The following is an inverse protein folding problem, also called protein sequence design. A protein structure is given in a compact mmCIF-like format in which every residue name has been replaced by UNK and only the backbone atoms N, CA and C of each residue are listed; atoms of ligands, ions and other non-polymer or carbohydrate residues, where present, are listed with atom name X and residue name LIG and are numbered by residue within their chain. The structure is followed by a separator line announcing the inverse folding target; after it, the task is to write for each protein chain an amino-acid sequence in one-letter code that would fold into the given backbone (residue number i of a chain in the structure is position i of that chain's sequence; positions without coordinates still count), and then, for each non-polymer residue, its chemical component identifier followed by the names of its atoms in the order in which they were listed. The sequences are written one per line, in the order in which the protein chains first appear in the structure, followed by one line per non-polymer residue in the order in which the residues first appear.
data_IF_063419425517
#
_entry.id   IF_063419425517
#
_cell.length_a   1.000
_cell.length_b   1.000
_cell.length_c   1.000
_cell.angle_alpha   90.00
_cell.angle_beta   90.00
_cell.angle_gamma   90.00
#
_symmetry.space_group_name_H-M   'P 1'
#
loop_
_entity.id
_entity.type
_entity.pdbx_description
1 polymer ?
#
# COMPACT_ATOMS: atom_id res chain seq x y z
N UNK A 1 16.73 -12.56 -7.58
CA UNK A 1 16.10 -11.50 -7.81
C UNK A 1 14.54 -11.69 -7.32
N UNK A 2 14.35 -11.95 -6.25
CA UNK A 2 13.24 -11.95 -6.14
C UNK A 2 12.92 -11.64 -4.65
N UNK A 3 13.30 -10.36 -3.92
CA UNK A 3 13.58 -10.18 -2.57
C UNK A 3 13.57 -9.03 -2.03
N UNK A 4 12.41 -8.03 -2.74
CA UNK A 4 12.37 -6.55 -2.61
C UNK A 4 10.59 -6.94 -1.54
N UNK A 5 9.94 -7.66 -1.72
CA UNK A 5 8.84 -8.26 -0.82
C UNK A 5 8.49 -9.42 -0.67
N UNK A 6 8.71 -9.53 1.03
CA UNK A 6 8.52 -10.85 1.52
C UNK A 6 6.65 -11.80 1.38
N UNK A 7 6.25 -10.41 0.94
CA UNK A 7 4.51 -10.85 0.94
C UNK A 7 4.38 -9.72 0.13
N UNK A 8 4.01 -9.78 -1.31
CA UNK A 8 3.37 -8.65 -2.15
C UNK A 8 1.75 -8.25 -1.43
N UNK A 9 0.92 -8.84 -1.42
CA UNK A 9 -0.68 -9.10 -0.78
C UNK A 9 -0.12 -8.74 0.60
N UNK A 10 1.01 -8.58 1.13
CA UNK A 10 0.48 -7.55 2.52
C UNK A 10 0.70 -6.23 2.45
N UNK A 11 1.12 -6.22 1.34
CA UNK A 11 0.90 -4.06 0.99
C UNK A 11 -0.03 -4.05 -0.17
N UNK A 12 -0.90 -4.94 -0.28
CA UNK A 12 -2.22 -4.47 -0.96
C UNK A 12 -2.30 -4.99 -2.65
N UNK A 13 -0.55 -5.08 -3.29
CA UNK A 13 -0.20 -5.69 -4.56
C UNK A 13 -0.61 -6.98 -5.16
N UNK A 14 -1.78 -7.17 -5.51
CA UNK A 14 -1.94 -8.69 -5.92
C UNK A 14 -1.65 -8.76 -7.41
N UNK A 15 -0.80 -9.85 -7.31
CA UNK A 15 -0.22 -10.43 -9.57
C UNK A 15 -0.64 -11.53 -9.72
N UNK A 16 -1.98 -10.98 -10.58
CA UNK A 16 -2.69 -11.65 -11.33
C UNK A 16 -1.99 -12.62 -12.16
N UNK A 17 -1.65 -13.66 -12.48
CA UNK A 17 -0.75 -14.58 -13.36
C UNK A 17 -1.27 -14.53 -14.82
N UNK A 18 -0.75 -13.69 -15.71
CA UNK A 18 -1.77 -13.92 -17.24
C UNK A 18 -0.69 -14.36 -18.12
N UNK A 19 0.27 -14.40 -17.60
CA UNK A 19 1.56 -14.93 -19.09
C UNK A 19 1.75 -16.64 -19.04
N UNK A 20 1.68 -17.42 -17.74
CA UNK A 20 1.69 -19.03 -17.75
C UNK A 20 0.25 -19.93 -17.60
N UNK A 21 -0.53 -19.21 -17.45
CA UNK A 21 -2.10 -19.56 -17.06
C UNK A 21 -2.99 -19.39 -18.17
N UNK A 22 -3.87 -20.36 -18.03
CA UNK A 22 -5.35 -20.41 -19.42
C UNK A 22 -5.57 -19.31 -18.24
N UNK A 23 -6.67 -18.78 -19.21
CA UNK A 23 -7.64 -17.90 -18.96
C UNK A 23 -8.79 -17.72 -17.81
N UNK A 24 -8.79 -19.09 -18.00
CA UNK A 24 -10.42 -19.57 -16.67
C UNK A 24 -9.28 -19.20 -15.64
N UNK A 25 -8.19 -20.00 -15.44
CA UNK A 25 -7.42 -19.67 -14.15
C UNK A 25 -7.13 -18.85 -13.76
N UNK A 26 -6.76 -17.90 -14.67
CA UNK A 26 -6.39 -16.57 -14.28
C UNK A 26 -7.89 -15.82 -13.72
N UNK A 27 -9.32 -15.90 -14.37
CA UNK A 27 -10.25 -15.49 -13.66
C UNK A 27 -10.10 -15.71 -12.25
N UNK A 28 -9.96 -17.25 -12.20
CA UNK A 28 -10.50 -17.69 -10.96
C UNK A 28 -9.55 -17.21 -9.66
N UNK A 29 -8.19 -17.28 -9.98
CA UNK A 29 -7.24 -16.33 -9.62
C UNK A 29 -7.63 -15.16 -9.09
N UNK A 30 -7.79 -14.34 -10.11
CA UNK A 30 -8.68 -12.87 -9.42
C UNK A 30 -9.83 -12.74 -8.64
N UNK A 31 -10.62 -13.59 -8.45
CA UNK A 31 -11.67 -13.73 -8.05
C UNK A 31 -11.66 -14.17 -6.55
N UNK A 32 -10.41 -15.44 -6.24
CA UNK A 32 -10.22 -15.48 -5.44
C UNK A 32 -9.93 -14.00 -4.40
N UNK A 33 -8.82 -13.50 -5.10
CA UNK A 33 -7.88 -12.51 -4.28
C UNK A 33 -9.01 -11.19 -3.99
N UNK A 34 -10.30 -11.00 -5.05
CA UNK A 34 -11.60 -10.08 -4.89
C UNK A 34 -12.08 -10.49 -3.33
N UNK A 35 -12.71 -11.63 -3.20
CA UNK A 35 -12.82 -12.68 -2.05
C UNK A 35 -12.08 -12.73 -0.79
N UNK A 36 -10.64 -12.91 -0.69
CA UNK A 36 -9.91 -12.39 0.61
C UNK A 36 -9.99 -11.22 0.83
N UNK A 37 -10.21 -10.33 0.10
CA UNK A 37 -10.06 -8.75 0.60
C UNK A 37 -11.84 -8.70 1.05
N UNK A 38 -12.65 -9.16 0.60
CA UNK A 38 -13.72 -8.67 1.31
C UNK A 38 -14.15 -9.31 2.29
N UNK A 39 -13.46 -10.56 2.59
CA UNK A 39 -13.33 -11.09 3.97
C UNK A 39 -12.52 -9.99 5.13
N UNK A 40 -11.71 -8.91 4.44
CA UNK A 40 -10.67 -8.62 5.57
C UNK A 40 -11.61 -7.52 6.51
N UNK A 41 -11.26 -7.73 7.94
CA UNK A 41 -11.61 -6.97 9.05
C UNK A 41 -11.29 -5.15 8.62
N UNK A 42 -12.35 -4.59 9.20
CA UNK A 42 -11.82 -3.02 9.19
C UNK A 42 -10.39 -2.60 9.10
N UNK A 43 -9.50 -3.23 10.60
CA UNK A 43 -8.91 -3.06 11.04
C UNK A 43 -7.53 -3.26 10.34
N UNK A 44 -8.30 -4.89 9.49
CA UNK A 44 -6.88 -5.33 8.64
C UNK A 44 -6.96 -4.18 7.18
N UNK A 45 -8.50 -3.53 6.62
CA UNK A 45 -7.88 -3.10 5.51
C UNK A 45 -7.56 -1.68 5.70
N UNK A 46 -7.26 -0.92 6.96
CA UNK A 46 -6.57 -0.05 7.61
C UNK A 46 -5.03 -0.09 7.53
N UNK A 47 -4.84 -1.27 8.33
CA UNK A 47 -3.64 -1.51 8.05
C UNK A 47 -2.34 -1.79 6.67
N UNK A 48 -3.53 -2.22 5.74
CA UNK A 48 -2.87 -2.98 4.61
C UNK A 48 -3.22 -1.42 3.68
N UNK A 49 -3.96 -0.84 3.59
CA UNK A 49 -3.92 0.95 2.98
C UNK A 49 -2.47 1.68 3.53
N UNK A 50 -2.29 1.52 4.93
CA UNK A 50 -0.86 2.37 5.90
C UNK A 50 0.25 1.34 5.16
N UNK A 51 0.68 0.18 4.64
CA UNK A 51 1.44 -0.42 4.09
C UNK A 51 1.54 0.03 2.96
N UNK A 52 0.56 0.20 2.35
CA UNK A 52 0.41 -0.03 0.75
C UNK A 52 1.17 1.89 0.21
N UNK A 53 0.62 3.01 1.37
CA UNK A 53 0.67 4.24 1.04
C UNK A 53 2.57 4.26 1.52
N UNK A 54 3.23 3.46 2.60
CA UNK A 54 4.70 3.63 2.41
C UNK A 54 5.51 3.07 0.84
N UNK A 55 4.83 2.48 0.27
CA UNK A 55 5.14 1.97 -1.41
C UNK A 55 5.55 3.27 -2.60
N UNK A 56 4.58 4.40 -2.34
CA UNK A 56 4.60 5.63 -2.80
C UNK A 56 6.16 6.07 -3.18
N UNK A 57 6.82 6.19 -2.07
CA UNK A 57 8.51 6.69 -2.41
C UNK A 57 8.94 5.65 -3.41
N UNK A 58 8.52 4.34 -3.71
CA UNK A 58 9.83 3.37 -4.35
C UNK A 58 8.88 4.02 -5.90
N UNK A 59 8.12 4.79 -6.02
CA UNK A 59 7.52 5.13 -7.39
C UNK A 59 7.78 6.55 -7.90
N UNK A 60 7.99 7.40 -6.58
CA UNK A 60 8.80 8.87 -6.86
C UNK A 60 9.94 8.69 -7.81
N UNK A 61 9.93 9.77 -8.60
CA UNK A 61 10.82 10.15 -10.13
C UNK A 61 12.49 10.62 -9.13
N UNK A 62 12.17 10.93 -7.34
CA UNK A 62 13.68 10.46 -6.85
C UNK A 62 14.54 9.53 -7.13
N UNK A 63 13.60 8.25 -7.17
CA UNK A 63 14.40 6.40 -7.29
C UNK A 63 14.30 6.53 -8.64
N UNK A 64 13.38 6.78 -9.32
CA UNK A 64 12.85 5.77 -10.70
C UNK A 64 13.72 6.95 -11.68
N UNK A 65 14.33 8.09 -11.44
CA UNK A 65 15.09 8.73 -12.24
C UNK A 65 16.41 8.80 -12.27
N UNK A 66 16.67 7.68 -11.42
CA UNK A 66 18.08 7.29 -11.23
C UNK A 66 18.34 6.43 -12.61
N UNK A 67 16.83 4.94 -12.78
CA UNK A 67 17.68 4.63 -13.72
C UNK A 67 17.55 5.52 -15.28
N UNK A 68 17.18 6.43 -15.55
CA UNK A 68 17.65 7.75 -16.30
C UNK A 68 18.90 8.42 -16.54
N UNK A 69 19.52 8.31 -15.18
CA UNK A 69 20.95 8.55 -15.17
C UNK A 69 21.57 7.12 -15.89
N UNK A 70 21.62 6.46 -15.13
CA UNK A 70 22.33 4.86 -15.06
C UNK A 70 22.16 5.06 -16.96
N UNK A 71 20.70 5.11 -17.57
CA UNK A 71 21.12 4.54 -19.45
C UNK A 71 21.69 5.89 -20.25
N UNK A 72 21.73 7.25 -19.44
CA UNK A 72 22.51 7.91 -19.98
C UNK A 72 23.84 8.00 -19.80
N UNK A 73 23.93 7.83 -18.34
CA UNK A 73 26.25 6.99 -18.50
C UNK A 73 26.15 5.97 -19.38
N UNK A 74 25.57 4.92 -19.40
CA UNK A 74 26.23 3.67 -19.93
C UNK A 74 26.02 4.37 -21.67
N UNK A 75 25.22 4.78 -21.80
CA UNK A 75 25.48 5.56 -23.47
C UNK A 75 26.86 5.99 -23.47
N UNK A 76 27.02 6.93 -22.91
CA UNK A 76 28.38 7.84 -22.61
C UNK A 76 29.56 6.72 -22.84
N UNK A 77 29.77 5.95 -21.90
CA UNK A 77 30.36 5.28 -21.54
C UNK A 77 30.39 4.02 -22.89
N UNK A 78 29.75 3.73 -23.54
CA UNK A 78 29.72 2.92 -24.94
C UNK A 78 29.80 3.97 -25.87
N UNK A 79 29.77 5.09 -25.59
CA UNK A 79 30.07 5.66 -27.41
C UNK A 79 31.70 6.50 -27.25
N UNK A 80 32.23 6.91 -26.20
CA UNK A 80 33.41 7.19 -25.72
C UNK A 80 33.99 6.76 -25.11
N UNK A 81 34.64 5.29 -24.92
CA UNK A 81 35.08 4.24 -24.15
C UNK A 81 36.63 5.57 -23.21
N UNK A 82 37.81 5.79 -24.18
CA UNK A 82 38.37 6.33 -23.99
C UNK A 82 38.68 7.55 -23.13
N UNK A 83 37.69 8.45 -22.97
CA UNK A 83 37.31 9.12 -22.49
C UNK A 83 37.20 8.95 -20.94
N UNK A 84 36.47 7.67 -20.59
CA UNK A 84 35.94 7.36 -19.28
C UNK A 84 36.99 5.72 -18.79
N UNK A 85 37.79 5.48 -19.72
CA UNK A 85 39.11 4.41 -19.74
C UNK A 85 39.41 3.79 -17.96
N UNK A 86 39.11 5.14 -17.12
CA UNK A 86 39.31 4.96 -15.61
C UNK A 86 38.56 5.62 -14.55
N UNK A 87 37.48 5.36 -15.18
CA UNK A 87 35.90 5.50 -14.13
C UNK A 87 35.95 3.94 -14.02
N UNK A 88 36.16 3.70 -12.77
CA UNK A 88 35.41 2.57 -12.26
C UNK A 88 33.70 2.36 -12.55
N UNK A 89 33.71 1.10 -12.98
CA UNK A 89 32.43 0.72 -13.54
C UNK A 89 31.81 0.21 -12.67
N UNK A 90 32.56 0.23 -11.36
CA UNK A 90 31.90 -0.85 -10.29
C UNK A 90 31.17 0.24 -8.90
N UNK A 91 30.97 1.56 -9.27
CA UNK A 91 30.31 2.63 -8.36
C UNK A 91 29.01 2.29 -9.13
N UNK A 92 28.74 1.93 -9.74
CA UNK A 92 26.89 1.49 -10.89
C UNK A 92 25.87 0.86 -9.79
N UNK A 93 26.22 -0.39 -9.24
CA UNK A 93 25.44 -1.04 -8.62
C UNK A 93 25.06 -0.93 -7.41
N UNK A 94 26.07 0.18 -6.75
CA UNK A 94 25.92 0.27 -5.16
C UNK A 94 24.47 0.92 -4.73
N UNK A 95 24.00 1.44 -5.93
CA UNK A 95 22.85 2.67 -5.35
C UNK A 95 21.60 1.98 -5.38
N UNK A 96 21.35 1.03 -5.90
CA UNK A 96 20.15 -0.06 -6.60
C UNK A 96 19.44 -0.78 -4.80
N UNK A 97 21.17 -1.45 -3.63
CA UNK A 97 20.83 -1.92 -3.12
C UNK A 97 20.12 -1.85 -1.49
N UNK A 98 19.46 -0.28 -1.32
CA UNK A 98 18.81 0.35 -0.45
C UNK A 98 17.90 -0.48 -0.11
N UNK A 99 17.80 -1.51 0.46
CA UNK A 99 17.09 -2.23 1.46
C UNK A 99 16.09 -1.64 1.93
N UNK A 100 14.68 -1.97 1.91
CA UNK A 100 13.22 -1.54 2.32
C UNK A 100 13.36 -1.91 3.98
N UNK A 101 13.63 -1.02 4.87
CA UNK A 101 13.85 -1.54 6.08
C UNK A 101 12.50 -2.25 6.28
N UNK A 102 12.72 -3.29 7.73
CA UNK A 102 11.51 -4.08 7.71
C UNK A 102 10.42 -2.94 8.66
N UNK A 103 9.52 -3.09 8.16
CA UNK A 103 8.52 -2.02 9.12
C UNK A 103 8.51 -2.43 10.68
N UNK A 104 9.34 -1.41 11.65
CA UNK A 104 8.84 -1.35 12.80
C UNK A 104 7.66 -0.72 13.19
N UNK A 105 7.08 -1.99 13.43
CA UNK A 105 5.21 -1.55 14.26
C UNK A 105 5.30 -0.44 15.24
N UNK A 106 4.91 1.32 14.41
CA UNK A 106 4.93 2.14 15.50
C UNK A 106 4.26 1.37 17.03
N UNK A 107 4.83 1.77 17.79
CA UNK A 107 4.52 1.59 19.31
C UNK A 107 3.71 1.80 19.35
N UNK A 108 2.70 0.85 20.30
CA UNK A 108 0.82 1.37 20.24
C UNK A 108 0.50 2.69 21.34
N UNK A 109 -0.85 3.20 20.43
CA UNK A 109 -0.29 4.46 20.93
C UNK A 109 -0.88 4.44 22.45
N UNK A 110 0.14 5.31 23.26
CA UNK A 110 -0.02 5.36 24.94
C UNK A 110 -1.30 5.13 25.38
N UNK A 111 -1.40 4.32 25.77
CA UNK A 111 -2.74 3.73 26.77
C UNK A 111 -2.47 4.58 28.39
N UNK A 112 -3.83 5.97 27.80
CA UNK A 112 -4.03 6.32 29.33
C UNK A 112 -4.72 5.53 30.30
N UNK A 113 -3.41 5.56 31.40
CA UNK A 113 -4.26 4.89 32.48
C UNK A 113 -4.57 6.05 33.56
N UNK A 114 -5.94 5.56 33.33
CA UNK A 114 -6.74 6.62 35.05
C UNK A 114 -7.44 7.44 34.22
N UNK A 115 -8.48 6.71 33.67
CA UNK A 115 -10.04 7.88 34.03
C UNK A 115 -10.91 6.17 34.39
N UNK A 116 -11.62 5.34 35.03
CA UNK A 116 -12.56 5.79 36.05
C UNK A 116 -13.59 5.01 35.37
N UNK A 117 -13.95 3.72 35.63
CA UNK A 117 -15.65 3.35 35.24
C UNK A 117 -16.32 2.97 34.21
N UNK A 118 -16.07 1.90 33.68
CA UNK A 118 -17.10 1.21 32.37
C UNK A 118 -18.25 2.15 32.95
N UNK A 119 -19.08 3.02 32.12
CA UNK A 119 -20.44 3.31 32.09
C UNK A 119 -21.15 2.31 31.05
N UNK A 120 -22.57 1.69 31.35
CA UNK A 120 -23.05 0.70 30.55
C UNK A 120 -23.58 1.14 29.09
N UNK A 121 -23.52 0.25 28.12
CA UNK A 121 -23.76 0.29 27.05
C UNK A 121 -25.18 0.75 26.37
N UNK A 122 -26.33 1.23 27.40
CA UNK A 122 -27.59 1.72 27.31
C UNK A 122 -27.68 2.91 26.91
N UNK A 123 -26.51 3.90 27.28
CA UNK A 123 -26.91 5.32 26.62
C UNK A 123 -26.24 5.95 25.33
N UNK A 124 -25.90 5.18 24.76
CA UNK A 124 -25.66 4.84 23.34
C UNK A 124 -26.78 4.80 22.69
N UNK A 125 -27.74 4.13 23.21
CA UNK A 125 -29.20 3.71 22.45
C UNK A 125 -30.43 5.05 22.34
N UNK A 126 -30.36 5.64 23.25
CA UNK A 126 -31.54 6.63 23.92
C UNK A 126 -30.63 7.71 22.51
N UNK A 127 -29.54 8.22 22.78
CA UNK A 127 -29.03 9.44 21.54
C UNK A 127 -29.31 9.06 19.91
N UNK A 128 -30.09 7.56 19.69
CA UNK A 128 -29.98 7.50 18.59
C UNK A 128 -31.52 7.22 18.24
N UNK A 129 -32.46 7.81 19.37
CA UNK A 129 -34.09 7.69 18.96
C UNK A 129 -34.28 9.26 18.88
N UNK A 130 -33.45 10.11 18.90
CA UNK A 130 -33.88 11.48 18.62
C UNK A 130 -33.22 12.25 17.26
N UNK A 131 -32.66 11.57 16.49
CA UNK A 131 -32.80 11.65 14.87
C UNK A 131 -33.53 11.36 14.20
N UNK A 132 -35.23 10.98 14.51
CA UNK A 132 -36.03 10.70 13.48
C UNK A 132 -36.06 12.16 12.84
N UNK A 133 -35.65 11.92 11.98
CA UNK A 133 -36.34 12.89 10.54
C UNK A 133 -37.64 13.51 10.43
N UNK A 134 -37.56 14.77 10.08
CA UNK A 134 -38.85 15.31 9.55
C UNK A 134 -38.77 15.62 8.42
N UNK A 135 -39.78 14.98 8.10
CA UNK A 135 -40.64 14.56 6.91
C UNK A 135 -41.42 16.02 6.75
N UNK A 136 -40.69 16.95 6.08
CA UNK A 136 -41.70 18.15 5.18
C UNK A 136 -42.12 17.29 3.34
N UNK A 137 -43.17 16.88 3.66
CA UNK A 137 -43.85 16.48 2.53
C UNK A 137 -45.39 17.08 2.87
N UNK A 138 -46.03 17.83 2.36
CA UNK A 138 -47.58 18.54 2.29
C UNK A 138 -48.48 17.09 1.64
N UNK A 139 -50.02 17.50 2.44
CA UNK A 139 -51.07 17.24 1.49
C UNK A 139 -52.63 18.01 2.47
N UNK A 140 -52.57 18.60 0.99
CA UNK A 140 -54.09 18.88 1.28
C UNK A 140 -55.17 18.16 1.69
N UNK A 141 -56.30 18.37 2.72
CA UNK A 141 -57.58 18.03 2.13
C UNK A 141 -58.36 18.13 3.45
N UNK A 142 -59.41 19.36 3.97
CA UNK A 142 -60.84 19.33 4.03
C UNK A 142 -61.28 20.29 4.90
#
# INVERSE_FOLDING_TARGET
MEEILETPADYGIHIVDRRTRSTEESINQMADYMLQFCQKSRRQRITQRNRTERLSDLLDWKIMGMEYVRARKLALYRTYPDSFAGAEAGEFESYIKAKIPKPLSAPGSPRIKGSGSVADDEEITEGMSNFNIIDEENEETR
#
